data_IF_220769638167
#
_entry.id   IF_220769638167
#
_cell.length_a   1.000
_cell.length_b   1.000
_cell.length_c   1.000
_cell.angle_alpha   90.00
_cell.angle_beta   90.00
_cell.angle_gamma   90.00
#
_symmetry.space_group_name_H-M   'P 1'
#
loop_
_entity.id
_entity.type
_entity.pdbx_description
1 polymer ?
#
# COMPACT_ATOMS: atom_id res chain seq x y z
N UNK A 1 9.04 -15.67 -22.41
CA UNK A 1 9.25 -15.29 -24.08
C UNK A 1 10.24 -14.10 -24.29
N UNK A 2 11.22 -14.54 -25.11
CA UNK A 2 12.19 -13.18 -24.95
C UNK A 2 11.25 -11.99 -25.15
N UNK A 3 12.27 -11.08 -24.42
CA UNK A 3 11.60 -9.04 -23.97
C UNK A 3 12.73 -8.45 -25.12
N UNK A 4 12.18 -8.07 -26.18
CA UNK A 4 12.52 -7.16 -26.78
C UNK A 4 12.16 -5.72 -26.69
N UNK A 5 12.60 -4.88 -27.83
CA UNK A 5 12.25 -2.96 -27.27
C UNK A 5 11.89 -2.79 -26.46
N UNK A 6 13.07 -2.70 -25.30
CA UNK A 6 12.90 -2.97 -23.99
C UNK A 6 13.58 -1.01 -23.80
N UNK A 7 12.56 -0.13 -23.23
CA UNK A 7 12.74 0.82 -23.14
C UNK A 7 12.54 1.44 -21.83
N UNK A 8 13.26 2.31 -20.60
CA UNK A 8 12.67 3.07 -19.17
C UNK A 8 13.39 4.64 -19.79
N UNK A 9 12.42 5.41 -19.45
CA UNK A 9 12.49 6.73 -19.39
C UNK A 9 11.41 7.06 -18.09
N UNK A 10 12.26 8.67 -17.27
CA UNK A 10 11.80 9.11 -16.23
C UNK A 10 11.32 10.69 -17.05
N UNK A 11 10.17 10.46 -16.79
CA UNK A 11 9.24 12.00 -17.45
C UNK A 11 9.68 13.23 -16.44
N UNK A 12 10.73 13.75 -16.73
CA UNK A 12 11.34 15.00 -15.50
C UNK A 12 9.94 16.24 -15.07
N UNK A 13 8.91 16.37 -16.57
CA UNK A 13 7.70 17.61 -16.58
C UNK A 13 6.46 16.77 -15.61
N UNK A 14 6.63 15.39 -15.93
CA UNK A 14 5.41 15.01 -15.56
C UNK A 14 5.57 14.10 -13.86
N UNK A 15 7.19 13.86 -13.54
CA UNK A 15 7.85 13.29 -12.63
C UNK A 15 6.72 11.66 -12.53
N UNK A 16 7.12 11.25 -13.87
CA UNK A 16 6.87 9.44 -14.36
C UNK A 16 7.91 9.08 -14.63
N UNK A 17 7.97 7.36 -14.15
CA UNK A 17 8.61 6.91 -15.10
C UNK A 17 7.73 5.70 -15.06
N UNK A 18 8.41 5.63 -16.87
CA UNK A 18 7.53 4.62 -18.06
C UNK A 18 8.54 3.87 -18.14
N UNK A 19 8.16 2.73 -18.73
CA UNK A 19 9.14 1.28 -19.33
C UNK A 19 8.22 0.69 -19.95
N UNK A 20 8.64 0.79 -21.16
CA UNK A 20 7.90 -0.25 -22.36
C UNK A 20 9.00 -1.30 -22.64
N UNK A 21 8.09 -2.70 -23.44
CA UNK A 21 8.65 -3.77 -23.87
C UNK A 21 7.44 -4.51 -24.48
N UNK A 22 8.26 -5.71 -25.47
CA UNK A 22 7.46 -6.35 -25.51
C UNK A 22 7.73 -8.14 -25.46
N UNK A 23 6.86 -8.79 -25.64
CA UNK A 23 7.08 -10.33 -25.14
C UNK A 23 6.02 -11.08 -26.10
N UNK A 24 6.17 -12.19 -26.47
CA UNK A 24 5.65 -12.97 -27.40
C UNK A 24 4.80 -12.28 -28.24
N UNK A 25 5.20 -10.88 -29.25
CA UNK A 25 4.53 -10.61 -29.55
C UNK A 25 2.99 -9.32 -29.21
N UNK A 26 3.08 -8.98 -28.04
CA UNK A 26 2.25 -8.25 -27.26
C UNK A 26 2.94 -7.05 -26.72
N UNK A 27 3.11 -5.69 -27.15
CA UNK A 27 3.35 -4.81 -26.14
C UNK A 27 3.12 -4.15 -24.70
N UNK A 28 3.62 -4.22 -23.81
CA UNK A 28 3.58 -3.98 -22.38
C UNK A 28 3.97 -2.62 -22.00
N UNK A 29 3.87 -1.65 -21.38
CA UNK A 29 3.39 -0.17 -20.98
C UNK A 29 3.20 -0.39 -19.30
N UNK A 30 4.16 0.21 -18.85
CA UNK A 30 4.31 0.23 -17.35
C UNK A 30 4.73 2.19 -17.09
N UNK A 31 3.57 2.60 -15.95
CA UNK A 31 3.87 4.05 -15.89
C UNK A 31 3.79 3.81 -13.85
N UNK A 32 4.71 4.88 -13.70
CA UNK A 32 4.82 4.61 -11.95
C UNK A 32 4.55 6.75 -11.58
N UNK A 33 4.03 6.32 -10.82
CA UNK A 33 4.32 8.22 -10.04
C UNK A 33 3.77 8.14 -8.59
N UNK A 34 4.64 8.88 -7.68
CA UNK A 34 4.55 9.16 -6.51
C UNK A 34 3.43 10.00 -6.34
N UNK A 35 1.95 9.98 -6.01
CA UNK A 35 0.91 11.19 -6.18
C UNK A 35 0.62 11.99 -4.87
N UNK A 36 1.07 13.09 -4.60
CA UNK A 36 1.24 14.05 -3.66
C UNK A 36 -0.27 14.19 -3.34
N UNK A 37 -1.04 14.39 -4.25
CA UNK A 37 -2.84 14.91 -3.92
C UNK A 37 -3.88 13.16 -3.58
N UNK A 38 -3.33 12.07 -4.21
CA UNK A 38 -3.76 10.78 -4.12
C UNK A 38 -3.04 10.27 -2.61
N UNK A 39 -1.76 10.81 -2.41
CA UNK A 39 -1.24 10.46 -0.92
C UNK A 39 -0.63 8.65 -1.02
N UNK A 40 -0.21 8.41 -2.35
CA UNK A 40 0.12 7.24 -2.90
C UNK A 40 0.96 6.87 -4.07
N UNK A 41 1.59 5.61 -4.15
CA UNK A 41 2.56 5.46 -5.19
C UNK A 41 1.02 5.01 -6.21
N UNK A 42 1.30 5.16 -7.49
CA UNK A 42 0.09 4.34 -8.58
C UNK A 42 1.09 4.21 -9.56
N UNK A 43 1.13 2.66 -9.37
CA UNK A 43 1.35 1.88 -11.01
C UNK A 43 0.78 1.62 -12.03
N UNK A 44 0.30 1.87 -13.72
CA UNK A 44 -0.80 1.45 -14.08
C UNK A 44 0.53 0.17 -14.86
N UNK A 45 -0.24 -1.04 -15.46
CA UNK A 45 0.40 -1.76 -16.46
C UNK A 45 -0.47 -1.91 -17.28
N UNK A 46 -0.83 -1.85 -18.59
CA UNK A 46 -1.00 -1.77 -19.89
C UNK A 46 -0.53 -3.03 -21.13
N UNK A 47 -1.77 -3.42 -21.84
CA UNK A 47 -0.84 -3.85 -22.91
C UNK A 47 -2.17 -3.64 -24.19
N UNK A 48 -1.14 -3.87 -25.49
CA UNK A 48 -2.18 -3.59 -26.37
C UNK A 48 -2.80 -4.67 -27.15
N UNK A 49 -2.84 -5.46 -26.36
CA UNK A 49 -3.75 -7.33 -26.18
C UNK A 49 -4.70 -7.71 -25.29
N UNK A 50 -6.04 -7.62 -25.28
CA UNK A 50 -6.82 -7.73 -24.06
C UNK A 50 -6.89 -8.95 -23.12
N UNK A 51 -6.80 -9.33 -22.51
CA UNK A 51 -6.15 -10.07 -21.87
C UNK A 51 -5.24 -11.06 -21.21
N UNK A 52 -4.58 -10.24 -22.11
CA UNK A 52 -2.66 -11.15 -21.58
C UNK A 52 -1.93 -10.25 -20.17
N UNK A 53 -2.26 -9.65 -19.69
CA UNK A 53 -1.82 -8.94 -18.29
C UNK A 53 -1.88 -10.23 -17.26
N UNK A 54 -0.72 -11.19 -17.59
CA UNK A 54 -0.86 -11.88 -16.06
C UNK A 54 0.09 -11.63 -14.89
N UNK A 55 0.34 -11.74 -13.93
CA UNK A 55 1.37 -11.02 -12.83
C UNK A 55 1.30 -11.28 -11.27
N UNK A 56 2.15 -11.66 -10.98
CA UNK A 56 2.18 -12.29 -9.07
C UNK A 56 2.77 -10.46 -8.56
N UNK A 57 2.28 -9.91 -7.18
CA UNK A 57 2.81 -8.78 -6.51
C UNK A 57 2.89 -9.33 -5.39
N UNK A 58 3.81 -8.94 -4.80
CA UNK A 58 4.37 -9.07 -3.47
C UNK A 58 5.25 -8.43 -3.04
N UNK A 59 5.45 -8.16 -1.55
CA UNK A 59 6.25 -7.72 -0.83
C UNK A 59 7.24 -8.42 -0.60
N UNK A 60 8.28 -7.39 -0.31
CA UNK A 60 9.77 -8.28 -0.01
C UNK A 60 10.69 -7.42 0.38
N UNK A 61 11.21 -8.08 1.70
CA UNK A 61 12.10 -7.05 3.24
C UNK A 61 13.13 -8.51 3.70
N UNK A 62 13.98 -8.00 4.20
CA UNK A 62 14.44 -8.86 4.74
C UNK A 62 14.12 -9.41 5.81
N UNK A 63 14.02 -10.83 6.10
CA UNK A 63 13.24 -11.53 7.28
C UNK A 63 13.56 -10.85 8.52
N UNK A 64 14.03 -10.57 9.18
CA UNK A 64 13.70 -10.20 10.26
C UNK A 64 13.36 -8.52 10.69
N UNK A 65 12.84 -8.07 9.55
CA UNK A 65 12.48 -6.38 9.56
C UNK A 65 10.59 -5.98 9.54
N UNK A 66 10.10 -7.57 9.59
CA UNK A 66 8.71 -7.46 9.41
C UNK A 66 8.09 -8.37 10.22
N UNK A 67 6.97 -8.67 10.41
CA UNK A 67 6.21 -9.28 11.63
C UNK A 67 4.93 -10.43 10.86
N UNK A 68 4.89 -10.02 9.41
CA UNK A 68 3.79 -10.73 8.69
C UNK A 68 3.59 -9.64 7.93
N UNK A 69 2.49 -10.67 6.58
CA UNK A 69 1.68 -10.13 5.85
C UNK A 69 0.16 -9.98 5.81
N UNK A 70 -0.34 -9.15 6.18
CA UNK A 70 -1.91 -9.50 6.40
C UNK A 70 -3.16 -9.22 4.87
N UNK A 71 -3.64 -10.07 4.91
CA UNK A 71 -4.78 -9.85 4.08
C UNK A 71 -6.01 -8.86 4.30
N UNK A 72 -6.56 -7.65 3.12
CA UNK A 72 -7.77 -7.21 3.21
C UNK A 72 -8.74 -7.57 1.72
N UNK A 73 -10.44 -8.06 2.03
CA UNK A 73 -11.03 -8.68 1.20
C UNK A 73 -10.38 -9.17 -0.06
N UNK A 74 -10.24 -9.11 -0.78
CA UNK A 74 -9.94 -9.92 -2.13
C UNK A 74 -8.56 -9.43 -2.91
N UNK A 75 -8.25 -8.43 -2.75
CA UNK A 75 -7.39 -7.26 -3.46
C UNK A 75 -6.53 -6.41 -3.15
N UNK A 76 -6.27 -6.57 -1.48
CA UNK A 76 -5.07 -5.64 -0.69
C UNK A 76 -4.43 -6.79 0.14
N UNK A 77 -3.18 -6.29 0.28
CA UNK A 77 -1.96 -6.97 0.87
C UNK A 77 -1.61 -5.92 2.10
N UNK A 78 -0.99 -6.32 3.22
CA UNK A 78 -0.70 -5.27 4.24
C UNK A 78 0.87 -5.96 4.73
N UNK A 79 1.83 -5.29 4.60
CA UNK A 79 3.14 -5.75 5.25
C UNK A 79 3.27 -4.53 6.70
N UNK A 80 3.70 -5.49 7.63
CA UNK A 80 3.97 -4.87 8.87
C UNK A 80 4.77 -5.13 9.25
N UNK A 81 5.36 -4.68 10.53
CA UNK A 81 6.40 -4.87 11.28
C UNK A 81 6.51 -3.46 12.26
N UNK A 82 7.45 -3.75 13.03
CA UNK A 82 8.52 -2.85 14.18
C UNK A 82 9.80 -2.67 13.87
N UNK A 83 10.02 -1.73 14.26
CA UNK A 83 11.82 -1.04 14.25
C UNK A 83 12.38 -1.56 15.65
N UNK A 84 11.31 -2.42 16.91
CA UNK A 84 12.15 -2.99 17.85
C UNK A 84 12.16 -2.21 19.06
N UNK A 85 12.16 -2.30 20.06
CA UNK A 85 12.24 -1.54 21.25
C UNK A 85 12.31 0.08 21.32
N UNK A 86 11.52 0.70 21.35
CA UNK A 86 11.42 2.73 21.07
C UNK A 86 11.39 2.75 19.85
N UNK A 87 11.13 1.70 19.03
CA UNK A 87 10.96 1.94 17.63
C UNK A 87 9.45 2.37 16.93
N UNK A 88 9.23 2.53 15.88
CA UNK A 88 7.63 2.67 14.99
C UNK A 88 7.31 1.68 14.62
N UNK A 89 6.17 1.44 15.01
CA UNK A 89 5.07 0.10 13.83
C UNK A 89 5.62 1.18 12.65
N UNK A 90 5.27 0.36 11.68
CA UNK A 90 4.96 1.01 10.39
C UNK A 90 4.20 -0.34 9.77
N UNK A 91 3.29 0.18 8.73
CA UNK A 91 2.49 -0.98 7.60
C UNK A 91 2.64 0.03 6.00
N UNK A 92 2.93 -1.21 4.95
CA UNK A 92 3.01 -0.79 3.94
C UNK A 92 1.24 -1.42 3.18
N UNK A 93 0.65 -1.35 2.25
CA UNK A 93 -0.32 -1.91 1.90
C UNK A 93 -0.65 -1.94 0.17
N UNK A 94 -0.66 -2.56 -0.66
CA UNK A 94 -0.65 -2.75 -1.81
C UNK A 94 -2.18 -3.42 -2.04
N UNK A 95 -2.40 -2.65 -2.81
CA UNK A 95 -4.26 -2.89 -3.47
C UNK A 95 -3.95 -3.10 -5.13
N UNK A 96 -4.18 -4.35 -5.97
CA UNK A 96 -4.47 -4.20 -6.68
C UNK A 96 -5.75 -4.35 -7.84
N UNK A 97 -6.53 -3.40 -8.79
CA UNK A 97 -7.77 -3.08 -9.57
C UNK A 97 -7.14 -3.25 -11.05
N UNK A 98 -7.83 -4.39 -11.45
CA UNK A 98 -7.80 -4.90 -13.09
C UNK A 98 -9.13 -4.70 -13.55
N UNK A 99 -8.71 -4.19 -14.89
CA UNK A 99 -9.95 -4.30 -16.15
C UNK A 99 -9.63 -5.09 -16.27
N UNK A 100 -10.51 -6.10 -16.72
CA UNK A 100 -10.87 -7.11 -16.81
C UNK A 100 -10.21 -8.35 -16.31
N UNK A 101 -10.63 -9.76 -16.41
CA UNK A 101 -9.87 -10.68 -15.81
C UNK A 101 -10.09 -10.76 -14.21
N UNK A 102 -9.27 -11.14 -13.13
CA UNK A 102 -9.23 -11.31 -12.17
C UNK A 102 -8.41 -11.17 -11.40
N UNK A 103 -8.54 -10.39 -9.79
CA UNK A 103 -7.68 -10.56 -8.62
C UNK A 103 -7.86 -11.21 -7.86
N UNK A 104 -7.07 -12.03 -7.51
CA UNK A 104 -7.06 -13.06 -5.82
C UNK A 104 -5.79 -12.82 -5.20
N UNK A 105 -6.01 -13.40 -4.45
CA UNK A 105 -4.61 -13.57 -3.29
C UNK A 105 -4.50 -14.91 -2.86
N UNK A 106 -3.04 -15.32 -3.18
CA UNK A 106 -2.49 -16.54 -2.60
C UNK A 106 -1.37 -16.57 -1.97
N UNK A 107 -1.86 -16.76 -0.78
CA UNK A 107 -0.73 -16.63 0.46
C UNK A 107 -0.50 -15.11 0.55
N UNK A 108 0.74 -14.58 0.58
CA UNK A 108 1.23 -13.55 0.67
C UNK A 108 1.20 -12.79 -1.00
N UNK A 109 0.67 -12.87 -1.75
CA UNK A 109 0.27 -12.67 -3.27
C UNK A 109 -0.67 -11.92 -3.88
N UNK A 110 -0.52 -11.00 -4.61
CA UNK A 110 -1.69 -10.87 -4.96
C UNK A 110 -1.31 -11.60 -6.66
N UNK A 111 -2.38 -11.82 -6.82
CA UNK A 111 -2.33 -12.64 -8.11
C UNK A 111 -3.24 -12.17 -9.47
N UNK A 112 -2.54 -11.54 -10.36
CA UNK A 112 -3.89 -10.90 -11.67
C UNK A 112 -4.00 -12.08 -12.59
N UNK A 113 -5.08 -12.14 -13.49
CA UNK A 113 -5.09 -13.36 -13.97
C UNK A 113 -5.73 -12.64 -15.33
N UNK A 114 -5.60 -12.50 -16.61
CA UNK A 114 -5.75 -12.33 -17.82
C UNK A 114 -6.56 -10.85 -18.14
N UNK A 115 -5.91 -9.95 -17.21
CA UNK A 115 -6.64 -8.53 -17.59
C UNK A 115 -5.86 -7.56 -18.01
N UNK A 116 -7.03 -6.91 -18.90
CA UNK A 116 -6.71 -5.80 -20.04
C UNK A 116 -5.72 -4.84 -19.45
N UNK A 117 -6.20 -3.84 -18.74
CA UNK A 117 -5.35 -3.10 -17.36
C UNK A 117 -5.18 -3.38 -16.11
N UNK A 118 -4.10 -3.63 -15.21
CA UNK A 118 -3.97 -2.97 -14.30
C UNK A 118 -3.17 -2.21 -13.14
N UNK A 119 -3.93 -1.51 -12.20
CA UNK A 119 -3.66 -0.15 -11.48
C UNK A 119 -3.19 -1.15 -9.80
N UNK A 120 -1.84 -0.69 -9.77
CA UNK A 120 -1.68 -1.08 -7.83
C UNK A 120 -1.56 0.21 -7.33
N UNK A 121 -1.70 0.08 -6.33
CA UNK A 121 -2.12 1.47 -5.35
C UNK A 121 -1.14 1.13 -4.15
N UNK A 122 0.18 1.86 -3.91
CA UNK A 122 0.97 1.82 -2.80
C UNK A 122 0.84 2.60 -1.58
N UNK A 123 0.64 2.31 -0.39
CA UNK A 123 0.61 3.31 0.59
C UNK A 123 0.88 2.79 1.72
N UNK A 124 2.13 3.91 2.10
CA UNK A 124 2.69 3.55 3.56
C UNK A 124 2.74 4.25 4.93
N UNK A 125 2.62 3.91 5.90
CA UNK A 125 2.06 4.97 7.34
C UNK A 125 2.87 4.24 8.33
N UNK A 126 3.58 4.98 9.06
CA UNK A 126 3.86 4.36 10.11
C UNK A 126 3.64 5.40 11.76
N UNK A 127 3.78 4.65 12.92
CA UNK A 127 2.98 5.34 14.06
C UNK A 127 3.43 6.68 14.52
N UNK A 128 4.96 6.85 14.31
CA UNK A 128 5.17 8.56 13.73
C UNK A 128 4.47 9.16 13.55
N UNK A 129 3.11 9.31 12.32
CA UNK A 129 2.17 10.09 12.07
C UNK A 129 0.91 9.91 13.08
N UNK A 130 1.09 8.71 13.50
CA UNK A 130 -0.18 8.56 14.69
C UNK A 130 -0.45 8.89 16.12
N UNK A 131 1.28 9.22 16.26
CA UNK A 131 1.14 8.74 17.85
C UNK A 131 0.09 9.37 19.12
N UNK A 132 -0.04 10.43 19.11
CA UNK A 132 -1.67 11.01 19.40
C UNK A 132 -2.81 10.13 19.46
N UNK A 133 -3.10 9.84 18.39
CA UNK A 133 -4.35 9.00 17.90
C UNK A 133 -3.99 7.69 18.79
N UNK A 134 -3.03 6.89 18.83
CA UNK A 134 -2.72 5.62 19.50
C UNK A 134 -2.60 5.67 21.15
N UNK A 135 -1.90 7.31 21.30
CA UNK A 135 -2.35 7.41 22.80
C UNK A 135 -3.88 6.99 23.31
N UNK A 136 -4.35 7.80 22.48
CA UNK A 136 -5.90 8.04 22.75
C UNK A 136 -6.42 6.36 23.06
N UNK A 137 -6.45 5.72 22.07
CA UNK A 137 -6.76 4.61 22.05
C UNK A 137 -6.27 3.99 22.90
N UNK A 138 -4.77 3.75 22.78
CA UNK A 138 -4.34 2.97 24.58
C UNK A 138 -5.38 3.13 25.68
N UNK A 139 -5.29 4.59 26.15
CA UNK A 139 -6.12 5.00 27.11
C UNK A 139 -7.38 4.51 27.53
N UNK A 140 -7.94 4.53 26.05
CA UNK A 140 -9.63 3.85 26.14
C UNK A 140 -9.28 2.47 26.24
N UNK A 141 -8.60 1.67 26.37
CA UNK A 141 -8.41 0.06 26.18
C UNK A 141 -7.95 -0.11 27.51
N UNK A 142 -6.98 1.04 28.06
CA UNK A 142 -6.35 0.38 29.22
C UNK A 142 -7.89 0.80 30.41
N UNK A 143 -8.73 1.82 29.92
CA UNK A 143 -10.34 2.33 31.13
C UNK A 143 -11.27 1.53 31.01
N UNK A 144 -11.27 0.56 29.76
CA UNK A 144 -12.16 -0.78 29.34
C UNK A 144 -11.72 -1.57 30.18
N UNK A 145 -10.23 -2.03 30.46
CA UNK A 145 -10.01 -3.51 31.25
C UNK A 145 -9.89 -2.83 32.28
N UNK A 146 -9.68 -2.08 33.03
CA UNK A 146 -10.22 -1.59 34.14
C UNK A 146 -11.03 -2.08 35.27
N UNK A 147 -12.41 -1.19 34.06
CA UNK A 147 -13.72 -1.53 34.88
C UNK A 147 -14.03 -2.72 34.43
N UNK A 148 -13.35 -3.56 33.92
CA UNK A 148 -14.11 -5.02 33.88
C UNK A 148 -13.59 -6.05 34.67
N UNK A 149 -12.56 -5.56 35.30
CA UNK A 149 -11.49 -6.16 36.05
C UNK A 149 -12.24 -5.84 37.49
N UNK A 150 -12.60 -4.31 37.47
CA UNK A 150 -13.80 -4.09 38.68
C UNK A 150 -14.19 -4.77 38.79
N UNK A 151 -15.67 -4.66 37.69
CA UNK A 151 -17.00 -5.75 37.24
C UNK A 151 -16.69 -7.18 37.70
N UNK A 152 -15.48 -7.87 37.98
CA UNK A 152 -15.54 -8.95 38.58
C UNK A 152 -15.78 -10.26 36.52
N UNK A 153 -15.60 -9.07 36.17
CA UNK A 153 -16.28 -10.42 34.78
C UNK A 153 -14.85 -10.98 34.01
N UNK A 154 -13.88 -10.88 34.80
CA UNK A 154 -12.28 -11.35 33.91
C UNK A 154 -12.14 -13.09 34.39
N UNK A 155 -13.16 -13.80 33.45
CA UNK A 155 -12.21 -15.53 34.13
C UNK A 155 -11.03 -15.34 34.07
N UNK A 156 -10.10 -15.58 35.07
CA UNK A 156 -8.71 -16.03 35.39
C UNK A 156 -8.15 -16.91 34.78
N UNK A 157 -9.12 -17.68 33.68
CA UNK A 157 -8.23 -18.81 33.45
C UNK A 157 -7.34 -19.20 32.29
N UNK A 158 -7.36 -17.75 32.00
CA UNK A 158 -5.82 -17.54 31.01
C UNK A 158 -4.89 -16.89 31.09
N UNK A 159 -4.18 -17.40 31.34
CA UNK A 159 -2.69 -16.18 32.12
C UNK A 159 -2.25 -15.66 30.95
N UNK A 160 -2.34 -15.45 29.51
CA UNK A 160 -2.18 -14.60 28.87
C UNK A 160 -2.46 -12.98 29.43
N UNK A 161 -1.78 -12.34 30.47
CA UNK A 161 -1.34 -10.99 30.07
C UNK A 161 -0.64 -10.76 29.49
N UNK A 162 -1.75 -10.62 27.66
CA UNK A 162 -0.70 -9.88 26.82
C UNK A 162 0.05 -8.66 27.05
N UNK A 163 0.95 -8.57 27.10
CA UNK A 163 1.90 -7.67 27.79
C UNK A 163 1.15 -6.58 26.98
N UNK A 164 1.52 -5.08 27.93
CA UNK A 164 1.28 -3.62 27.19
C UNK A 164 1.50 -3.69 25.85
N UNK A 165 2.95 -4.19 25.64
CA UNK A 165 3.86 -3.98 24.21
C UNK A 165 2.96 -4.64 22.74
N UNK A 166 2.04 -6.12 23.40
CA UNK A 166 1.53 -6.59 22.50
C UNK A 166 0.37 -5.64 22.08
N UNK A 167 -0.69 -5.38 23.17
CA UNK A 167 -1.90 -4.31 22.96
C UNK A 167 -1.75 -3.15 22.52
N UNK A 168 -0.43 -2.33 22.41
CA UNK A 168 0.06 -1.38 22.21
C UNK A 168 0.44 -2.04 20.34
N UNK A 169 1.01 -2.85 20.35
CA UNK A 169 1.16 -2.86 18.48
C UNK A 169 0.18 -3.34 17.51
N UNK A 170 -1.02 -4.23 18.42
CA UNK A 170 -2.10 -4.60 17.95
C UNK A 170 -3.01 -3.29 17.59
N UNK A 171 -2.55 -2.91 18.51
CA UNK A 171 -3.61 -0.65 18.41
C UNK A 171 -3.11 -0.28 16.87
N UNK A 172 -1.37 0.02 16.86
CA UNK A 172 -0.99 0.14 15.95
C UNK A 172 -1.08 -0.32 14.60
N UNK A 173 -1.22 -1.49 14.90
CA UNK A 173 -1.49 -2.07 13.24
C UNK A 173 -2.67 -1.66 12.86
N UNK A 174 -4.00 -2.11 13.57
CA UNK A 174 -5.22 -1.56 13.60
C UNK A 174 -5.58 0.00 12.95
N UNK A 175 -4.99 0.37 13.68
CA UNK A 175 -5.13 2.04 13.28
C UNK A 175 -4.39 2.55 12.14
N UNK A 176 -2.83 1.89 11.79
CA UNK A 176 -2.31 2.04 10.40
C UNK A 176 -3.38 1.14 9.36
N UNK A 177 -3.88 0.14 9.53
CA UNK A 177 -4.49 -0.22 8.49
C UNK A 177 -5.72 0.54 7.83
N UNK A 178 -6.42 0.98 9.10
CA UNK A 178 -7.91 1.98 8.62
C UNK A 178 -7.61 3.33 8.31
N UNK A 179 -6.00 3.86 8.39
CA UNK A 179 -5.53 5.32 7.78
C UNK A 179 -5.54 4.86 6.40
N UNK A 180 -4.58 4.06 5.98
CA UNK A 180 -4.27 3.22 4.69
C UNK A 180 -5.45 3.21 3.89
N UNK A 181 -6.23 2.49 4.46
CA UNK A 181 -7.43 2.02 3.58
C UNK A 181 -8.90 3.22 3.17
N UNK A 182 -8.31 4.25 3.95
CA UNK A 182 -9.32 5.29 3.69
C UNK A 182 -8.27 6.23 2.35
N UNK A 183 -7.28 5.73 2.39
CA UNK A 183 -6.19 6.25 1.11
C UNK A 183 -6.25 5.32 -0.24
N UNK A 184 -6.59 4.31 0.17
CA UNK A 184 -6.57 3.67 -0.97
C UNK A 184 -8.25 3.44 -1.41
N UNK A 185 -9.51 3.47 -0.60
CA UNK A 185 -10.46 3.83 -1.04
C UNK A 185 -10.71 4.71 -2.21
N UNK A 186 -10.38 6.09 -1.70
CA UNK A 186 -10.14 7.74 -1.94
C UNK A 186 -10.01 7.25 -3.02
N UNK A 187 -8.07 6.60 -3.83
CA UNK A 187 -7.54 6.67 -4.65
C UNK A 187 -8.08 5.34 -5.87
N UNK A 188 -8.11 4.44 -5.06
CA UNK A 188 -9.01 3.66 -6.27
C UNK A 188 -10.85 4.10 -6.93
N UNK A 189 -10.80 5.07 -6.22
CA UNK A 189 -12.61 5.30 -6.55
C UNK A 189 -12.47 6.34 -7.40
N UNK A 190 -10.80 7.02 -8.08
CA UNK A 190 -10.98 7.51 -9.09
C UNK A 190 -10.41 6.83 -10.30
N UNK A 191 -10.40 7.30 -11.87
CA UNK A 191 -9.88 6.74 -12.77
C UNK A 191 -8.34 7.02 -12.88
N UNK A 192 -7.84 5.90 -13.67
CA UNK A 192 -6.26 6.37 -13.08
C UNK A 192 -5.62 7.75 -14.07
N UNK A 193 -6.45 7.99 -14.72
CA UNK A 193 -6.16 9.29 -16.14
C UNK A 193 -6.41 10.60 -14.81
N UNK A 194 -7.44 10.31 -13.65
CA UNK A 194 -7.88 11.51 -13.39
C UNK A 194 -6.74 11.60 -12.04
N UNK A 195 -6.42 11.10 -11.68
CA UNK A 195 -5.39 10.16 -10.64
C UNK A 195 -3.85 10.69 -11.34
N UNK A 196 -3.59 10.53 -12.61
CA UNK A 196 -2.09 10.82 -13.19
C UNK A 196 -2.37 12.73 -13.43
N UNK A 197 -3.32 13.33 -14.08
CA UNK A 197 -3.40 14.26 -14.19
C UNK A 197 -3.34 15.78 -13.07
N UNK A 198 -4.22 14.96 -11.97
CA UNK A 198 -4.29 15.90 -10.96
C UNK A 198 -2.42 15.41 -10.17
N UNK A 199 -2.10 14.42 -10.46
CA UNK A 199 -0.25 14.32 -9.82
C UNK A 199 0.68 15.46 -10.56
N UNK A 200 0.42 15.18 -12.22
CA UNK A 200 1.08 16.09 -13.20
C UNK A 200 0.53 17.53 -12.86
N UNK A 201 -0.73 18.52 -12.52
CA UNK A 201 -1.30 19.22 -12.64
C UNK A 201 -0.23 20.01 -10.99
N UNK A 202 -0.42 19.09 -9.68
CA UNK A 202 0.45 19.62 -9.00
C UNK A 202 2.11 19.97 -8.24
N UNK A 203 2.41 18.87 -9.19
CA UNK A 203 3.61 18.49 -9.68
C UNK A 203 4.45 19.64 -10.51
N UNK A 204 3.85 20.22 -11.69
CA UNK A 204 4.09 20.96 -11.93
C UNK A 204 3.91 22.74 -11.82
N UNK A 205 3.18 22.76 -10.38
CA UNK A 205 3.37 23.78 -10.34
C UNK A 205 4.19 24.18 -9.19
N UNK A 206 5.46 23.45 -8.79
CA UNK A 206 6.37 23.45 -7.89
C UNK A 206 7.22 23.41 -8.72
N UNK A 207 7.37 22.15 -10.08
CA UNK A 207 8.67 22.00 -10.98
C UNK A 207 8.90 23.84 -11.83
N UNK A 208 8.04 24.34 -12.31
CA UNK A 208 7.83 25.73 -13.18
C UNK A 208 8.19 26.58 -12.13
N UNK A 209 8.37 26.52 -10.37
CA UNK A 209 9.02 27.77 -9.94
C UNK A 209 10.65 27.07 -10.00
N UNK A 210 11.20 26.96 -10.69
CA UNK A 210 13.02 26.55 -10.30
C UNK A 210 13.26 26.60 -12.01
N UNK A 211 14.11 27.11 -12.74
CA UNK A 211 14.60 26.87 -13.98
C UNK A 211 16.19 27.14 -13.47
N UNK A 212 16.53 25.90 -14.25
CA UNK A 212 18.04 25.67 -13.69
C UNK A 212 18.49 25.72 -14.92
N UNK A 213 19.63 25.56 -15.88
CA UNK A 213 20.62 25.57 -17.16
C UNK A 213 22.13 25.43 -16.65
N UNK A 214 22.37 24.34 -17.16
CA UNK A 214 24.17 24.18 -16.89
C UNK A 214 25.00 25.01 -18.38
#
# INVERSE_FOLDING_TARGET
GDIYNYERRLDLEKAAADVSFSCAGVNYTRTVFASHPADCIVMCIESDRPGTINLEARFSRPERAYNGVDRIGKDTIVLHGDLGKHGYDFAVSLKAAADGGSVEQLGEYLVVTGADRVVLYIVADCTYHCKDELEHIMAEKLKTLKESEAAGDLNRQNGNNGSYAVMESEAALWLLKGRMQKVLDRAAGESYNQLLDAHISDYRRLFARVDFSL
#
